data_IF_088659932745
#
_entry.id   IF_088659932745
#
_cell.length_a   1.000
_cell.length_b   1.000
_cell.length_c   1.000
_cell.angle_alpha   90.00
_cell.angle_beta   90.00
_cell.angle_gamma   90.00
#
_symmetry.space_group_name_H-M   'P 1'
#
loop_
_entity.id
_entity.type
_entity.pdbx_description
1 polymer ?
#
# COMPACT_ATOMS: atom_id res chain seq x y z
N UNK A 1 -11.13 -9.46 -13.39
CA UNK A 1 -10.92 -9.88 -12.06
C UNK A 1 -10.64 -10.88 -12.37
N UNK A 2 -9.67 -11.86 -12.03
CA UNK A 2 -9.58 -12.99 -11.61
C UNK A 2 -9.56 -14.17 -10.24
N UNK A 3 -9.98 -15.29 -10.61
CA UNK A 3 -10.20 -16.23 -9.52
C UNK A 3 -9.12 -16.15 -8.43
N UNK A 4 -7.57 -16.10 -9.22
CA UNK A 4 -6.54 -15.79 -8.05
C UNK A 4 -6.81 -14.80 -7.22
N UNK A 5 -7.01 -13.14 -8.01
CA UNK A 5 -7.28 -12.18 -7.02
C UNK A 5 -8.35 -12.07 -6.03
N UNK A 6 -9.59 -13.17 -6.06
CA UNK A 6 -10.26 -13.06 -5.19
C UNK A 6 -10.26 -14.31 -4.40
N UNK A 7 -9.05 -14.88 -4.35
CA UNK A 7 -8.73 -15.86 -3.34
C UNK A 7 -8.05 -15.42 -2.01
N UNK A 8 -7.86 -14.23 -2.41
CA UNK A 8 -7.03 -13.51 -1.33
C UNK A 8 -7.64 -13.18 0.15
N UNK A 9 -7.19 -13.04 1.01
CA UNK A 9 -7.64 -13.22 1.92
C UNK A 9 -7.27 -11.59 3.12
N UNK A 10 -7.81 -11.49 4.25
CA UNK A 10 -7.78 -10.45 4.93
C UNK A 10 -8.17 -9.03 4.69
N UNK A 11 -7.85 -8.03 4.26
CA UNK A 11 -8.36 -6.74 3.75
C UNK A 11 -8.74 -6.91 2.41
N UNK A 12 -9.75 -6.65 2.04
CA UNK A 12 -10.07 -6.96 0.28
C UNK A 12 -11.16 -5.95 -0.03
N UNK A 13 -11.78 -5.66 -1.17
CA UNK A 13 -12.07 -4.62 -1.70
C UNK A 13 -13.75 -6.05 -2.02
N UNK A 14 -13.16 -7.13 -2.06
CA UNK A 14 -14.42 -8.16 -2.28
C UNK A 14 -14.58 -8.20 -3.13
N UNK A 15 -13.85 -8.42 -3.94
CA UNK A 15 -13.99 -8.00 -5.54
C UNK A 15 -14.13 -9.71 -6.33
N UNK A 16 -15.36 -9.68 -7.41
CA UNK A 16 -15.90 -10.89 -7.77
C UNK A 16 -15.35 -11.03 -9.35
N UNK A 17 -15.08 -12.52 -9.83
CA UNK A 17 -14.31 -12.57 -11.13
C UNK A 17 -15.01 -12.08 -12.42
N UNK A 18 -16.57 -11.61 -11.86
CA UNK A 18 -17.33 -10.76 -12.97
C UNK A 18 -17.31 -9.04 -13.33
N UNK A 19 -16.39 -9.20 -11.90
CA UNK A 19 -16.07 -7.30 -12.50
C UNK A 19 -15.26 -6.59 -13.37
N UNK A 20 -15.37 -5.60 -13.52
CA UNK A 20 -14.55 -4.45 -14.25
C UNK A 20 -14.55 -3.22 -13.45
N UNK A 21 -13.48 -3.14 -12.90
CA UNK A 21 -12.75 -2.36 -12.10
C UNK A 21 -12.01 -1.13 -12.06
N UNK A 22 -12.50 0.67 -12.45
CA UNK A 22 -10.89 1.31 -12.70
C UNK A 22 -10.23 1.03 -12.08
N UNK A 23 -8.93 1.27 -13.19
CA UNK A 23 -7.38 1.84 -12.46
C UNK A 23 -7.37 2.59 -11.20
N UNK A 24 -8.67 3.52 -11.42
CA UNK A 24 -8.29 4.56 -10.04
C UNK A 24 -9.07 4.03 -8.71
N UNK A 25 -10.21 3.33 -9.31
CA UNK A 25 -10.70 2.58 -7.84
C UNK A 25 -10.04 1.58 -6.72
N UNK A 26 -9.10 0.69 -8.23
CA UNK A 26 -8.43 0.23 -7.80
C UNK A 26 -7.37 0.52 -7.04
N UNK A 27 -6.75 1.60 -7.75
CA UNK A 27 -5.90 2.37 -6.39
C UNK A 27 -6.30 3.00 -4.76
N UNK A 28 -7.21 3.54 -5.22
CA UNK A 28 -8.05 4.06 -3.97
C UNK A 28 -8.46 2.89 -3.13
N UNK A 29 -8.59 1.75 -3.76
CA UNK A 29 -9.07 0.37 -2.62
C UNK A 29 -7.80 -0.49 -2.22
N UNK A 30 -6.71 -0.32 -2.73
CA UNK A 30 -5.52 -0.74 -2.34
C UNK A 30 -4.55 0.35 -1.15
N UNK A 31 -4.57 1.80 -1.35
CA UNK A 31 -4.39 2.85 -0.15
C UNK A 31 -5.58 3.08 0.89
N UNK A 32 -6.79 3.09 0.70
CA UNK A 32 -7.89 3.11 1.97
C UNK A 32 -7.56 1.69 2.42
N UNK A 33 -8.56 1.09 1.54
CA UNK A 33 -8.85 -0.07 2.20
C UNK A 33 -7.29 -0.90 2.53
N UNK A 34 -6.44 -1.13 1.52
CA UNK A 34 -5.20 -1.97 2.11
C UNK A 34 -5.90 -3.46 1.40
N UNK A 35 -6.42 -3.34 -0.02
CA UNK A 35 -7.41 -4.21 -0.85
C UNK A 35 -6.14 -5.57 -1.15
N UNK A 36 -5.97 -6.33 -0.76
CA UNK A 36 -5.13 -7.61 -1.26
C UNK A 36 -5.76 -7.82 -2.68
N UNK A 37 -6.61 -8.08 -3.32
CA UNK A 37 -7.49 -8.81 -4.29
C UNK A 37 -7.13 -7.61 -5.29
N UNK A 38 -7.18 -6.09 -5.01
CA UNK A 38 -7.28 -5.30 -5.89
C UNK A 38 -5.34 -5.15 -6.34
N UNK A 39 -4.54 -5.21 -5.12
CA UNK A 39 -3.29 -5.63 -5.64
C UNK A 39 -3.14 -6.33 -6.94
N UNK A 40 -3.60 -7.75 -6.59
CA UNK A 40 -3.34 -9.02 -7.68
C UNK A 40 -4.33 -8.64 -8.80
N UNK A 41 -5.40 -7.87 -8.88
CA UNK A 41 -6.07 -7.46 -10.42
C UNK A 41 -4.94 -6.52 -11.06
N UNK A 42 -4.10 -5.53 -10.79
CA UNK A 42 -3.13 -4.64 -11.00
C UNK A 42 -2.14 -5.39 -11.42
N UNK A 43 -1.14 -6.48 -10.38
CA UNK A 43 -0.30 -7.08 -10.91
C UNK A 43 -0.18 -7.88 -11.79
N UNK A 44 -1.46 -8.49 -12.27
CA UNK A 44 -1.70 -9.28 -13.34
C UNK A 44 -1.67 -8.54 -14.85
N UNK A 45 -2.33 -7.47 -14.17
CA UNK A 45 -2.72 -6.56 -15.56
C UNK A 45 -1.44 -5.68 -15.90
N UNK A 46 -0.34 -5.36 -15.25
CA UNK A 46 0.82 -4.94 -15.42
C UNK A 46 1.76 -5.77 -15.84
N UNK A 47 1.63 -6.71 -15.40
CA UNK A 47 2.89 -8.13 -15.54
C UNK A 47 3.25 -8.59 -16.98
N UNK A 48 4.09 -8.10 -17.16
CA UNK A 48 4.51 -8.59 -18.40
C UNK A 48 4.33 -10.71 -18.60
N UNK A 49 3.93 -11.23 -18.27
CA UNK A 49 3.55 -12.56 -18.63
C UNK A 49 2.22 -12.99 -17.85
N UNK A 50 1.18 -11.74 -17.24
CA UNK A 50 -0.11 -11.76 -17.06
C UNK A 50 0.12 -12.23 -15.57
N UNK A 51 1.38 -12.63 -14.50
CA UNK A 51 1.23 -13.57 -13.62
C UNK A 51 1.38 -12.38 -12.24
N UNK A 52 1.15 -12.32 -11.38
CA UNK A 52 1.86 -11.81 -9.84
C UNK A 52 2.99 -11.67 -9.62
N UNK A 53 3.64 -13.30 -10.15
CA UNK A 53 4.97 -13.58 -9.60
C UNK A 53 5.60 -12.76 -10.60
N UNK A 54 5.20 -12.82 -11.71
CA UNK A 54 5.80 -11.81 -13.01
C UNK A 54 5.84 -10.45 -12.79
N UNK A 55 5.33 -9.90 -11.95
CA UNK A 55 4.67 -8.57 -11.47
C UNK A 55 6.17 -8.13 -10.14
N UNK A 56 6.01 -9.23 -9.54
CA UNK A 56 6.87 -9.41 -8.06
C UNK A 56 8.44 -8.86 -8.71
N UNK A 57 8.57 -9.74 -9.91
CA UNK A 57 9.96 -9.67 -10.96
C UNK A 57 10.28 -8.32 -11.19
N UNK A 58 9.14 -7.64 -11.85
CA UNK A 58 9.28 -6.56 -12.07
C UNK A 58 9.27 -5.64 -11.38
N UNK A 59 8.77 -5.42 -9.69
CA UNK A 59 8.71 -4.44 -8.60
C UNK A 59 10.11 -4.43 -8.45
N UNK A 60 10.57 -6.08 -8.26
CA UNK A 60 12.10 -5.93 -7.20
C UNK A 60 13.05 -5.14 -8.49
N UNK A 61 13.03 -5.41 -9.37
CA UNK A 61 13.83 -4.73 -10.90
C UNK A 61 13.42 -3.42 -10.79
N UNK A 62 12.37 -2.77 -10.67
CA UNK A 62 12.19 -1.43 -10.38
C UNK A 62 12.76 -0.55 -9.18
N UNK A 63 12.68 -1.37 -7.52
CA UNK A 63 13.13 -1.18 -6.74
C UNK A 63 14.53 -0.67 -6.76
N UNK A 64 15.87 -1.89 -7.51
CA UNK A 64 16.91 -1.87 -7.83
C UNK A 64 17.01 -0.23 -8.31
N UNK A 65 16.03 -0.33 -9.48
CA UNK A 65 16.28 1.32 -10.65
C UNK A 65 16.72 2.41 -9.29
N UNK A 66 15.43 2.76 -8.65
CA UNK A 66 15.51 3.32 -7.11
C UNK A 66 16.13 3.67 -6.45
N UNK A 67 17.12 2.68 -6.29
CA UNK A 67 18.66 2.66 -5.27
C UNK A 67 17.33 1.79 -3.96
N UNK A 68 16.36 1.31 -4.29
CA UNK A 68 16.12 0.25 -3.16
C UNK A 68 16.61 -1.18 -3.51
N UNK A 69 18.50 -1.03 -2.54
CA UNK A 69 18.89 -2.12 -3.08
C UNK A 69 18.62 -3.66 -1.85
N UNK A 70 17.82 -3.22 -0.88
CA UNK A 70 17.32 -4.21 0.01
C UNK A 70 16.15 -4.63 0.21
N UNK A 71 15.76 -4.41 -1.38
CA UNK A 71 14.31 -4.62 -0.94
C UNK A 71 13.65 -5.57 -2.09
N UNK A 72 13.22 -7.03 -1.91
CA UNK A 72 12.98 -7.60 -2.88
C UNK A 72 11.17 -8.14 -2.36
N UNK A 73 10.57 -8.24 -3.68
CA UNK A 73 9.43 -8.63 -3.93
C UNK A 73 9.19 -10.04 -4.21
N UNK A 74 8.00 -10.81 -3.32
CA UNK A 74 7.81 -12.25 -3.36
C UNK A 74 6.28 -12.08 -4.35
N UNK A 75 5.35 -10.98 -4.25
CA UNK A 75 4.23 -10.56 -3.93
C UNK A 75 3.64 -9.34 -4.13
N UNK A 76 2.67 -9.08 -4.43
CA UNK A 76 1.99 -7.60 -5.01
C UNK A 76 1.49 -6.67 -3.63
N UNK A 77 1.25 -7.52 -2.95
CA UNK A 77 0.64 -7.17 -1.65
C UNK A 77 1.54 -7.36 -0.09
N UNK A 78 2.20 -8.07 -0.22
CA UNK A 78 2.95 -7.81 0.82
C UNK A 78 2.83 -8.85 1.45
N UNK A 79 2.00 -10.40 1.04
CA UNK A 79 1.74 -11.31 1.96
C UNK A 79 2.75 -11.90 2.28
N UNK A 80 2.71 -12.56 3.69
CA UNK A 80 4.13 -13.04 3.97
C UNK A 80 4.79 -13.83 3.46
N UNK A 81 5.55 -13.81 2.71
CA UNK A 81 6.72 -14.85 2.20
C UNK A 81 8.23 -14.79 2.52
N UNK A 82 9.04 -15.94 2.89
CA UNK A 82 10.75 -15.93 2.93
C UNK A 82 11.11 -15.21 2.32
N UNK A 83 11.19 -14.75 0.99
CA UNK A 83 11.41 -14.14 0.37
C UNK A 83 11.19 -12.40 0.11
N UNK A 84 10.30 -12.30 0.48
CA UNK A 84 9.47 -10.70 0.93
C UNK A 84 10.04 -10.14 1.75
N UNK A 85 11.05 -9.43 1.20
CA UNK A 85 11.96 -8.38 2.18
C UNK A 85 12.01 -6.81 1.94
N UNK A 86 12.26 -6.26 2.88
CA UNK A 86 11.96 -4.40 2.80
C UNK A 86 12.57 -3.54 4.02
N UNK A 87 13.53 -3.18 3.47
CA UNK A 87 14.02 -2.12 4.66
C UNK A 87 13.16 -1.14 4.73
N UNK A 88 12.95 -0.26 6.13
CA UNK A 88 12.33 0.77 6.26
C UNK A 88 13.59 2.54 5.69
N UNK A 89 14.33 2.24 4.82
CA UNK A 89 15.08 2.81 4.45
C UNK A 89 14.87 2.91 2.87
N UNK A 90 14.73 1.79 2.52
CA UNK A 90 13.65 1.67 0.80
C UNK A 90 12.38 2.11 0.69
N UNK A 91 11.82 2.23 1.85
CA UNK A 91 10.34 2.31 2.25
C UNK A 91 10.11 4.00 1.91
N UNK A 92 11.16 4.53 2.70
CA UNK A 92 11.55 6.37 2.95
C UNK A 92 11.80 6.62 1.27
N UNK A 93 12.76 5.88 0.56
CA UNK A 93 12.95 6.14 -0.78
C UNK A 93 11.80 5.93 -1.53
N UNK A 94 11.08 4.96 -1.51
CA UNK A 94 9.75 4.67 -1.81
C UNK A 94 8.57 5.79 -1.86
N UNK A 95 8.84 6.17 -0.88
CA UNK A 95 7.55 7.11 -0.05
C UNK A 95 8.04 8.53 -0.84
N UNK A 96 9.48 9.03 -0.56
CA UNK A 96 9.74 9.71 -1.54
C UNK A 96 9.45 10.41 -3.01
N UNK A 97 9.74 8.76 -3.70
CA UNK A 97 9.43 8.89 -4.77
C UNK A 97 8.51 9.29 -5.62
N UNK A 98 7.21 8.35 -4.73
CA UNK A 98 5.60 8.38 -5.18
C UNK A 98 5.05 9.97 -4.71
N UNK A 99 6.01 10.73 -3.89
CA UNK A 99 5.33 12.57 -4.08
C UNK A 99 5.66 13.09 -4.82
N UNK A 100 7.19 13.17 -4.97
CA UNK A 100 7.91 13.91 -6.08
C UNK A 100 7.55 13.44 -7.48
N UNK A 101 6.96 12.51 -7.58
CA UNK A 101 7.47 11.81 -9.29
C UNK A 101 5.64 11.56 -9.54
N UNK A 102 4.88 11.26 -8.58
CA UNK A 102 3.56 11.12 -8.72
C UNK A 102 2.65 12.57 -8.42
N UNK A 103 2.87 13.82 -8.40
CA UNK A 103 2.28 14.82 -6.94
C UNK A 103 0.92 14.56 -7.62
N UNK A 104 0.47 14.51 -8.57
CA UNK A 104 -0.93 14.68 -9.13
C UNK A 104 -1.51 13.44 -8.61
N UNK A 105 -1.26 12.17 -8.08
CA UNK A 105 -2.12 10.75 -7.34
C UNK A 105 -2.01 11.11 -6.13
N UNK A 106 -0.69 11.73 -5.38
CA UNK A 106 -0.64 11.66 -4.47
C UNK A 106 -1.35 12.16 -3.28
N UNK A 107 -2.46 13.10 -3.72
CA UNK A 107 -3.98 13.50 -2.34
C UNK A 107 -4.54 11.93 -2.60
N UNK A 108 -5.07 10.65 -3.42
CA UNK A 108 -4.94 9.78 -2.55
C UNK A 108 -4.95 9.06 -1.69
N UNK A 109 -3.40 8.86 -0.74
CA UNK A 109 -2.94 9.20 -0.08
C UNK A 109 -3.79 9.95 1.33
N UNK A 110 -4.36 10.78 1.75
CA UNK A 110 -5.03 11.29 2.17
C UNK A 110 -6.39 11.50 2.80
N UNK A 111 -6.84 10.56 1.61
CA UNK A 111 -8.58 10.04 1.75
C UNK A 111 -8.49 9.19 2.91
N UNK A 112 -9.19 9.64 3.58
CA UNK A 112 -9.89 9.18 4.79
C UNK A 112 -10.74 7.89 4.69
N UNK A 113 -11.55 8.19 3.82
CA UNK A 113 -12.71 7.08 3.42
C UNK A 113 -12.86 6.51 1.77
N UNK A 114 -13.30 5.78 1.43
CA UNK A 114 -13.46 5.01 -0.04
C UNK A 114 -14.11 3.89 0.44
N UNK A 115 -15.69 4.01 -0.28
CA UNK A 115 -16.62 2.72 -0.41
C UNK A 115 -16.44 2.49 -2.07
N UNK A 116 -16.50 1.16 -1.83
CA UNK A 116 -16.40 0.60 -3.32
C UNK A 116 -18.05 -0.11 -3.35
N UNK A 117 -19.27 0.12 -3.84
CA UNK A 117 -20.02 -0.33 -4.42
C UNK A 117 -20.83 -1.28 -2.99
N UNK A 118 -20.66 -0.58 -2.12
CA UNK A 118 -21.35 -0.91 -1.06
C UNK A 118 -20.79 -2.22 -0.42
N UNK A 119 -19.50 -3.28 -1.15
CA UNK A 119 -19.57 -4.24 -0.48
C UNK A 119 -18.55 -4.47 0.75
N UNK A 120 -18.43 -3.52 0.98
CA UNK A 120 -17.15 -3.73 2.20
C UNK A 120 -17.54 -2.36 3.13
N UNK A 121 -18.79 -2.27 3.65
CA UNK A 121 -19.22 -1.26 4.41
C UNK A 121 -19.06 -0.98 6.31
N UNK A 122 -17.98 -2.23 6.71
CA UNK A 122 -17.73 -2.23 8.00
C UNK A 122 -15.83 -1.85 7.51
N UNK A 123 -15.48 -1.76 6.05
CA UNK A 123 -14.07 -1.19 6.11
C UNK A 123 -14.25 -0.37 4.82
N UNK A 124 -14.31 0.48 5.32
CA UNK A 124 -14.31 2.13 4.27
C UNK A 124 -13.71 3.26 4.98
N UNK A 125 -13.01 3.09 6.08
CA UNK A 125 -11.88 4.05 6.46
C UNK A 125 -10.01 3.47 6.16
N UNK A 126 -9.42 4.83 5.95
CA UNK A 126 -8.15 5.01 6.05
C UNK A 126 -7.89 4.58 7.63
N UNK A 127 -6.79 3.53 7.39
CA UNK A 127 -6.15 2.91 8.69
C UNK A 127 -4.78 3.70 9.11
N UNK A 128 -4.48 5.09 8.52
CA UNK A 128 -3.44 5.71 8.36
C UNK A 128 -3.69 7.03 9.68
N UNK A 129 -3.40 6.34 11.08
CA UNK A 129 -3.71 6.98 12.28
C UNK A 129 -3.15 8.36 12.32
N UNK A 130 -2.42 8.79 12.00
CA UNK A 130 -2.06 10.62 11.27
C UNK A 130 -2.81 11.47 11.18
N UNK A 131 -3.52 10.70 9.69
CA UNK A 131 -4.27 11.96 8.99
C UNK A 131 -5.05 12.62 9.92
N UNK A 132 -5.63 12.18 10.67
CA UNK A 132 -6.70 13.11 11.55
C UNK A 132 -5.74 13.89 12.41
N UNK A 133 -4.52 13.91 13.09
CA UNK A 133 -3.85 14.47 14.10
C UNK A 133 -4.11 16.09 13.93
N UNK A 134 -4.33 16.44 12.75
CA UNK A 134 -4.44 18.19 12.19
C UNK A 134 -2.93 18.66 12.30
N UNK A 135 -2.04 17.83 11.91
CA UNK A 135 -0.28 18.14 12.11
C UNK A 135 0.58 18.07 10.98
N UNK A 136 -0.58 18.33 9.98
CA UNK A 136 -0.40 18.48 8.36
C UNK A 136 0.05 16.89 7.40
N UNK A 137 -0.60 16.07 8.75
CA UNK A 137 -0.53 14.99 7.96
C UNK A 137 -1.25 14.63 6.65
N UNK A 138 -0.30 13.94 5.16
CA UNK A 138 -1.26 13.68 3.84
C UNK A 138 -0.75 12.57 3.15
N UNK A 139 -0.36 11.70 4.44
CA UNK A 139 -0.07 10.19 3.64
C UNK A 139 0.98 9.15 4.70
N UNK A 140 1.24 7.92 4.54
CA UNK A 140 1.48 7.44 2.78
C UNK A 140 0.40 5.81 3.59
N UNK A 141 0.94 5.11 4.21
CA UNK A 141 0.38 3.39 4.22
C UNK A 141 0.79 2.76 5.63
N UNK A 142 -0.09 1.92 6.08
CA UNK A 142 -0.35 0.79 6.85
C UNK A 142 0.17 -0.29 6.24
N UNK A 143 1.13 -0.79 7.29
CA UNK A 143 1.17 -2.57 7.41
C UNK A 143 1.11 -3.25 8.37
N UNK A 144 0.68 -4.61 8.42
CA UNK A 144 0.62 -5.30 9.37
C UNK A 144 1.08 -6.76 8.71
N UNK A 145 2.19 -7.70 9.00
CA UNK A 145 2.48 -8.92 9.26
C UNK A 145 2.50 -9.68 10.59
N UNK A 146 2.73 -10.86 11.23
CA UNK A 146 3.03 -11.47 12.21
C UNK A 146 4.56 -11.34 12.96
N UNK A 147 4.80 -11.40 11.37
CA UNK A 147 6.43 -11.23 11.37
C UNK A 147 7.30 -9.61 11.73
N UNK A 148 6.52 -9.09 11.01
CA UNK A 148 7.28 -7.52 10.65
C UNK A 148 6.41 -6.56 11.71
N UNK A 149 5.48 -7.34 12.51
CA UNK A 149 4.72 -6.39 13.08
C UNK A 149 3.41 -5.07 12.71
N UNK A 150 3.52 -4.14 13.20
CA UNK A 150 2.34 -2.92 12.81
C UNK A 150 3.58 -2.19 12.87
N UNK A 151 3.30 -1.18 11.33
CA UNK A 151 4.33 -0.70 10.83
C UNK A 151 3.67 0.91 9.61
N UNK A 152 4.11 1.84 10.28
CA UNK A 152 3.37 2.86 9.18
C UNK A 152 4.50 3.61 8.58
N UNK A 153 4.55 3.99 7.39
CA UNK A 153 5.07 5.15 6.20
C UNK A 153 4.01 6.50 6.29
N UNK A 154 4.65 6.75 7.03
CA UNK A 154 4.13 8.66 7.62
C UNK A 154 4.71 9.74 6.89
N UNK A 155 3.97 10.15 6.32
CA UNK A 155 4.13 11.54 5.86
C UNK A 155 3.50 12.79 6.20
N UNK A 156 4.07 14.29 6.85
CA UNK A 156 3.30 15.59 6.96
C UNK A 156 3.88 16.58 5.91
N UNK A 157 3.16 17.71 5.57
CA UNK A 157 3.87 19.28 5.51
C UNK A 157 3.31 20.21 6.60
N UNK A 158 4.76 20.64 6.79
CA UNK A 158 3.99 22.02 7.85
C UNK A 158 4.83 22.94 7.30
N UNK A 159 3.83 24.04 6.88
CA UNK A 159 4.39 25.18 6.09
C UNK A 159 4.85 25.21 4.46
N UNK A 160 6.42 24.69 4.57
CA UNK A 160 7.55 24.38 3.11
C UNK A 160 8.30 23.23 3.48
N UNK A 161 7.85 22.67 4.78
CA UNK A 161 8.84 21.26 5.00
C UNK A 161 8.01 19.97 5.25
N UNK A 162 8.56 19.23 4.31
CA UNK A 162 8.05 17.60 4.55
C UNK A 162 8.98 17.24 5.32
N UNK A 163 8.25 16.06 6.12
CA UNK A 163 9.14 15.08 6.64
C UNK A 163 8.16 13.91 6.36
N UNK A 164 9.23 12.91 6.28
CA UNK A 164 8.97 11.58 5.98
C UNK A 164 9.25 10.79 6.64
N UNK A 165 8.60 9.64 7.27
CA UNK A 165 9.13 8.65 8.17
C UNK A 165 8.82 6.90 8.38
N UNK A 166 9.70 6.15 8.45
CA UNK A 166 8.85 4.75 8.66
C UNK A 166 9.00 3.99 9.91
N UNK A 167 8.40 3.70 10.38
CA UNK A 167 8.03 3.10 11.69
C UNK A 167 7.81 1.22 11.63
N UNK A 168 8.01 0.67 11.96
CA UNK A 168 8.08 -0.70 12.12
C UNK A 168 8.04 -1.64 13.45
N UNK A 169 7.52 -3.29 13.02
CA UNK A 169 7.66 -4.02 14.87
C UNK A 169 7.05 -3.49 15.68
N UNK A 170 6.11 -2.45 15.52
CA UNK A 170 4.93 -1.70 16.86
C UNK A 170 4.48 -2.92 17.11
N UNK A 171 3.87 -2.87 18.61
CA UNK A 171 3.03 -4.04 19.47
C UNK A 171 1.76 -4.27 19.19
N UNK A 172 1.34 -2.58 18.23
CA UNK A 172 -0.44 -2.74 18.45
C UNK A 172 -0.47 -1.68 17.13
N UNK A 173 -2.24 -1.66 16.50
CA UNK A 173 -2.24 -0.68 15.67
C UNK A 173 -2.08 1.13 16.20
N UNK A 174 -2.62 0.93 17.30
CA UNK A 174 -2.75 2.43 18.70
C UNK A 174 -1.07 2.68 18.67
N UNK A 175 0.04 2.50 18.72
CA UNK A 175 1.37 2.42 18.82
C UNK A 175 1.71 3.26 18.17
N UNK A 176 1.22 3.38 16.53
CA UNK A 176 1.60 3.86 15.13
C UNK A 176 1.40 5.69 15.40
N UNK A 177 0.44 6.40 16.76
CA UNK A 177 -0.16 7.23 15.96
C UNK A 177 0.91 7.86 17.82
N UNK A 178 1.29 7.04 18.20
CA UNK A 178 2.01 7.33 19.28
C UNK A 178 3.79 7.79 19.27
N UNK A 179 4.15 7.06 18.56
CA UNK A 179 6.06 7.31 17.83
C UNK A 179 5.60 7.93 16.94
#
# INVERSE_FOLDING_TARGET
>A
VSEAAVKYRGSTMFLNTSDRVSVEDLLRGIIVLSGNDACVVLAEALSPDGTEEGFAKLMTKRAKKMGMFNSVFANSNGWPDPKHRMSVKDLAILANRIITDFPEYYPMFAEDTFEFDGRAAANTQNRNPILGLGIGADGLKTGHTTEAGYGLVGSALQEKRRVIFVVTGLRSQSVRADE
#
